data_IF_696192183504
#
_entry.id   IF_696192183504
#
_cell.length_a   1.000
_cell.length_b   1.000
_cell.length_c   1.000
_cell.angle_alpha   90.00
_cell.angle_beta   90.00
_cell.angle_gamma   90.00
#
_symmetry.space_group_name_H-M   'P 1'
#
loop_
_entity.id
_entity.type
_entity.pdbx_description
1 polymer ?
#
# COMPACT_ATOMS: atom_id res chain seq x y z
N UNK A 1 4.91 22.27 -25.83
CA UNK A 1 5.52 22.01 -24.18
C UNK A 1 4.69 21.71 -23.76
N UNK A 2 4.33 20.15 -23.30
CA UNK A 2 2.96 19.89 -22.22
C UNK A 2 3.29 20.56 -20.76
N UNK A 3 2.44 21.74 -20.23
CA UNK A 3 2.98 22.20 -19.05
C UNK A 3 2.45 20.57 -18.16
N UNK A 4 3.51 21.02 -16.46
CA UNK A 4 3.23 20.27 -15.79
C UNK A 4 2.42 20.96 -14.67
N UNK A 5 1.43 19.93 -14.45
CA UNK A 5 0.26 20.55 -13.54
C UNK A 5 0.54 20.04 -11.67
N UNK A 6 0.98 20.62 -10.74
CA UNK A 6 1.06 20.23 -9.16
C UNK A 6 0.02 18.99 -9.19
N UNK A 7 0.35 18.27 -8.40
CA UNK A 7 -0.74 17.42 -7.88
C UNK A 7 -1.29 18.12 -6.74
N UNK A 8 -2.33 17.53 -6.94
CA UNK A 8 -3.56 18.25 -5.69
C UNK A 8 -3.30 17.54 -4.36
N UNK A 9 -3.15 18.20 -3.59
CA UNK A 9 -3.62 17.68 -2.28
C UNK A 9 -4.50 18.08 -1.12
N UNK A 10 -4.18 17.73 -0.02
CA UNK A 10 -4.92 17.66 1.41
C UNK A 10 -4.47 18.90 2.14
N UNK A 11 -5.05 19.11 3.15
CA UNK A 11 -4.73 19.93 4.27
C UNK A 11 -3.47 20.04 4.52
N UNK A 12 -2.78 18.77 4.96
CA UNK A 12 -1.64 18.78 5.12
C UNK A 12 -0.68 19.04 3.98
N UNK A 13 -1.13 19.53 2.76
CA UNK A 13 0.21 19.62 1.56
C UNK A 13 0.96 18.38 1.04
N UNK A 14 -0.13 17.10 1.60
CA UNK A 14 0.23 15.67 0.95
C UNK A 14 -1.25 15.47 -0.42
N UNK A 15 -0.59 14.64 -1.23
CA UNK A 15 -0.65 13.78 -2.49
C UNK A 15 -1.00 12.79 -1.79
N UNK A 16 -2.64 12.22 -1.84
CA UNK A 16 -2.70 10.86 -1.17
C UNK A 16 -3.19 9.98 -2.38
N UNK A 17 -2.90 8.80 -3.00
CA UNK A 17 -3.10 7.52 -3.96
C UNK A 17 -3.60 6.56 -3.03
N UNK A 18 -4.62 6.40 -3.71
CA UNK A 18 -5.36 4.75 -3.00
C UNK A 18 -4.76 4.38 -4.36
N UNK A 19 -3.88 3.41 -4.16
CA UNK A 19 -3.30 1.48 -5.04
C UNK A 19 -4.15 0.56 -4.96
N UNK A 20 -4.65 -0.13 -5.58
CA UNK A 20 -5.65 -1.25 -5.42
C UNK A 20 -5.51 -2.54 -6.03
N UNK A 21 -5.06 -3.66 -5.85
CA UNK A 21 -4.87 -4.50 -7.13
C UNK A 21 -5.44 -5.58 -7.10
N UNK A 22 -5.90 -6.06 -8.20
CA UNK A 22 -6.83 -7.26 -8.42
C UNK A 22 -6.12 -8.44 -9.13
N UNK A 23 -6.83 -9.40 -9.47
CA UNK A 23 -6.17 -10.54 -10.18
C UNK A 23 -7.33 -10.99 -11.25
N UNK A 24 -8.12 -9.76 -11.93
CA UNK A 24 -8.72 -9.72 -12.72
C UNK A 24 -8.80 -10.31 -14.33
N UNK A 25 -7.22 -10.07 -14.64
CA UNK A 25 -6.70 -10.86 -15.62
C UNK A 25 -5.76 -12.59 -15.41
N UNK A 26 -6.31 -13.09 -14.28
CA UNK A 26 -6.36 -14.53 -14.70
C UNK A 26 -7.52 -15.20 -14.78
N UNK A 27 -7.51 -15.69 -15.77
CA UNK A 27 -8.82 -16.34 -16.06
C UNK A 27 -9.17 -17.86 -15.01
N UNK A 28 -10.47 -17.86 -14.84
CA UNK A 28 -10.76 -18.93 -13.67
C UNK A 28 -10.47 -18.48 -12.17
N UNK A 29 -10.12 -17.48 -11.62
CA UNK A 29 -10.01 -16.94 -10.30
C UNK A 29 -11.07 -16.46 -10.12
N UNK A 30 -11.47 -17.13 -8.94
CA UNK A 30 -12.97 -17.33 -8.17
C UNK A 30 -12.45 -15.47 -7.59
N UNK A 31 -13.14 -14.74 -7.73
CA UNK A 31 -13.13 -13.32 -7.07
C UNK A 31 -11.81 -12.15 -7.92
N UNK A 32 -11.92 -12.35 -9.16
CA UNK A 32 -11.08 -11.71 -9.63
C UNK A 32 -10.78 -10.02 -9.53
N UNK A 33 -11.99 -9.64 -9.19
CA UNK A 33 -12.76 -8.16 -8.81
C UNK A 33 -12.10 -7.62 -7.51
N UNK A 34 -11.95 -8.82 -6.70
CA UNK A 34 -11.44 -8.15 -5.24
C UNK A 34 -10.33 -7.74 -5.02
N UNK A 35 -10.08 -6.76 -4.44
CA UNK A 35 -8.71 -6.07 -4.38
C UNK A 35 -8.14 -6.65 -3.48
N UNK A 36 -7.27 -7.23 -3.43
CA UNK A 36 -6.41 -8.34 -2.10
C UNK A 36 -4.89 -7.65 -2.09
N UNK A 37 -4.72 -6.59 -2.61
CA UNK A 37 -3.97 -5.24 -2.41
C UNK A 37 -4.57 -3.70 -2.37
N UNK A 38 -4.29 -3.47 -1.23
CA UNK A 38 -4.74 -2.13 -0.73
C UNK A 38 -3.42 -1.27 -0.20
N UNK A 39 -3.29 -0.04 -0.85
CA UNK A 39 -2.75 1.03 -0.25
C UNK A 39 -2.93 1.38 -0.27
N UNK A 40 -2.56 2.71 0.88
CA UNK A 40 -2.40 4.52 0.93
C UNK A 40 -1.12 4.65 0.32
N UNK A 41 -0.24 5.65 -1.01
CA UNK A 41 0.72 6.25 -1.04
C UNK A 41 0.84 7.43 -1.04
N UNK A 42 1.04 8.09 0.77
CA UNK A 42 1.42 10.09 0.64
C UNK A 42 2.39 10.41 0.40
N UNK A 43 2.60 11.46 -0.45
CA UNK A 43 3.65 12.43 -1.37
C UNK A 43 3.45 13.56 -0.32
N UNK A 44 4.41 13.80 -0.06
CA UNK A 44 4.65 15.27 0.25
C UNK A 44 5.75 16.02 -0.75
N UNK A 45 4.75 16.66 -1.81
CA UNK A 45 5.79 17.33 -3.25
C UNK A 45 7.13 18.15 -2.42
N UNK A 46 6.62 18.77 -1.29
CA UNK A 46 7.78 20.07 -0.83
C UNK A 46 9.06 19.00 -0.20
N UNK A 47 8.82 18.33 0.66
CA UNK A 47 10.15 17.87 1.35
C UNK A 47 10.11 16.20 0.64
N UNK A 48 9.89 16.01 -0.33
CA UNK A 48 10.18 14.95 -1.06
C UNK A 48 10.09 13.80 -0.02
N UNK A 49 9.05 13.60 0.61
CA UNK A 49 8.68 12.46 1.31
C UNK A 49 7.54 11.35 0.88
N UNK A 50 7.72 10.70 1.01
CA UNK A 50 6.83 9.74 0.72
C UNK A 50 6.47 8.52 1.96
N UNK A 51 4.89 8.00 2.19
CA UNK A 51 4.54 7.48 3.54
C UNK A 51 3.81 6.08 2.73
N UNK A 52 4.00 5.37 3.11
CA UNK A 52 3.11 4.05 2.54
C UNK A 52 2.67 3.30 3.56
N UNK A 53 1.01 3.40 3.40
CA UNK A 53 0.28 2.35 4.37
C UNK A 53 -0.66 1.03 3.77
N UNK A 54 -0.37 0.33 4.06
CA UNK A 54 -1.38 -0.76 3.78
C UNK A 54 -2.56 -1.08 4.20
N UNK A 55 -3.21 -1.12 3.78
CA UNK A 55 -4.70 -1.37 3.79
C UNK A 55 -4.72 -3.19 4.26
N UNK A 56 -5.39 -3.66 5.45
CA UNK A 56 -5.64 -4.71 5.52
C UNK A 56 -6.87 -5.27 4.42
N UNK A 57 -6.49 -6.16 3.51
CA UNK A 57 -8.07 -6.77 2.58
C UNK A 57 -9.00 -7.21 3.18
N UNK A 58 -8.79 -7.48 4.86
CA UNK A 58 -9.72 -8.54 5.72
C UNK A 58 -10.21 -7.49 6.97
N UNK A 59 -9.85 -6.49 6.58
CA UNK A 59 -10.68 -4.84 7.56
C UNK A 59 -12.16 -5.28 7.19
N UNK A 60 -12.72 -5.73 8.55
CA UNK A 60 -14.38 -6.00 8.54
C UNK A 60 -14.75 -4.27 8.75
N UNK A 61 -15.52 -3.52 7.92
CA UNK A 61 -16.02 -2.72 7.63
C UNK A 61 -17.58 -2.64 6.98
N UNK A 62 -18.17 -1.50 7.17
CA UNK A 62 -19.60 -1.61 6.82
C UNK A 62 -19.99 -0.92 5.89
N UNK A 63 -20.52 -1.56 4.25
CA UNK A 63 -20.33 -0.39 3.13
C UNK A 63 -21.30 0.60 3.15
N UNK A 64 -22.50 0.63 3.53
CA UNK A 64 -23.00 2.00 3.13
C UNK A 64 -24.33 1.21 2.41
N UNK A 65 -23.96 0.40 1.73
CA UNK A 65 -25.12 -0.32 0.50
C UNK A 65 -24.64 -1.45 0.68
N UNK A 66 -25.49 -1.85 -0.14
CA UNK A 66 -25.64 -3.72 -0.22
C UNK A 66 -24.55 -4.46 -0.74
N UNK A 67 -23.74 -5.47 -0.50
CA UNK A 67 -22.83 -6.03 -1.48
C UNK A 67 -23.34 -7.45 -1.26
N UNK A 68 -22.76 -8.53 -2.23
CA UNK A 68 -22.57 -10.45 -2.40
C UNK A 68 -23.01 -10.50 -1.04
N UNK A 69 -22.03 -9.97 -0.02
CA UNK A 69 -21.70 -10.53 1.09
C UNK A 69 -22.18 -9.17 2.24
N UNK A 70 -23.45 -8.65 1.95
CA UNK A 70 -24.88 -7.90 2.63
C UNK A 70 -24.39 -6.83 2.79
N UNK A 71 -24.90 -5.94 4.31
CA UNK A 71 -24.19 -4.46 4.10
C UNK A 71 -22.81 -4.46 4.92
N UNK A 72 -22.14 -5.47 5.57
CA UNK A 72 -20.47 -5.30 5.77
C UNK A 72 -20.09 -6.83 5.84
N UNK A 73 -18.97 -6.71 5.95
CA UNK A 73 -17.93 -7.73 5.23
C UNK A 73 -16.57 -7.30 5.32
N UNK A 74 -15.67 -7.90 4.50
CA UNK A 74 -14.17 -7.15 3.88
C UNK A 74 -14.10 -6.22 3.18
N UNK A 75 -12.81 -5.48 3.70
CA UNK A 75 -12.95 -4.50 2.50
C UNK A 75 -12.90 -4.44 1.29
N UNK A 76 -12.04 -5.66 0.78
CA UNK A 76 -11.59 -6.00 -0.42
C UNK A 76 -12.73 -6.49 -1.39
N UNK A 77 -13.74 -6.38 -0.93
CA UNK A 77 -15.34 -6.78 -1.51
C UNK A 77 -15.95 -5.41 -2.09
N UNK A 78 -15.19 -3.93 -1.52
CA UNK A 78 -15.91 -2.99 -1.65
C UNK A 78 -15.85 -2.50 -2.87
N UNK A 79 -14.35 -2.42 -4.12
CA UNK A 79 -14.42 -2.31 -4.90
C UNK A 79 -15.30 -2.99 -6.06
N UNK A 80 -15.31 -4.11 -5.90
CA UNK A 80 -16.52 -4.77 -6.72
C UNK A 80 -17.53 -4.17 -6.76
N UNK A 81 -18.43 -4.22 -5.57
CA UNK A 81 -20.00 -3.95 -5.87
C UNK A 81 -19.89 -2.66 -5.49
N UNK A 82 -19.13 -1.37 -5.39
CA UNK A 82 -19.69 -0.06 -5.41
C UNK A 82 -20.53 0.75 -6.62
N UNK A 83 -19.45 -0.17 -8.03
CA UNK A 83 -20.17 0.03 -9.27
C UNK A 83 -20.07 -1.32 -9.50
N UNK A 84 -21.25 -1.76 -10.29
CA UNK A 84 -21.32 -3.32 -11.46
C UNK A 84 -20.68 -3.06 -12.71
N UNK A 85 -20.80 -1.65 -13.13
CA UNK A 85 -20.37 -1.40 -14.85
C UNK A 85 -19.65 -1.71 -15.25
N UNK A 86 -19.15 -2.07 -16.30
CA UNK A 86 -17.57 -2.28 -17.08
C UNK A 86 -17.00 -1.39 -18.16
N UNK A 87 -17.84 -0.14 -18.31
CA UNK A 87 -17.12 0.96 -19.10
C UNK A 87 -16.11 1.62 -18.11
N UNK A 88 -15.24 2.54 -19.17
CA UNK A 88 -14.62 3.19 -18.49
C UNK A 88 -15.13 4.23 -17.72
N UNK A 89 -16.10 4.46 -17.58
CA UNK A 89 -16.82 5.65 -16.82
C UNK A 89 -17.39 5.05 -15.50
N UNK A 90 -18.11 3.92 -15.81
CA UNK A 90 -18.18 3.07 -14.51
C UNK A 90 -17.06 2.83 -13.54
N UNK A 91 -15.49 2.70 -14.10
CA UNK A 91 -14.55 2.22 -13.42
C UNK A 91 -14.09 3.43 -12.09
N UNK A 92 -13.79 4.46 -13.69
CA UNK A 92 -13.53 5.89 -12.79
C UNK A 92 -14.43 6.62 -11.56
N UNK A 93 -16.34 6.19 -11.60
CA UNK A 93 -17.26 5.53 -10.36
C UNK A 93 -16.76 4.98 -9.10
N UNK A 94 -16.23 4.08 -9.59
CA UNK A 94 -15.86 2.63 -8.20
C UNK A 94 -14.11 3.02 -8.07
N UNK A 95 -13.69 3.70 -9.12
CA UNK A 95 -12.37 4.66 -8.34
C UNK A 95 -12.86 5.75 -7.43
N UNK A 96 -13.31 6.34 -7.69
CA UNK A 96 -14.00 7.74 -6.91
C UNK A 96 -15.04 7.10 -5.61
N UNK A 97 -15.43 6.37 -5.78
CA UNK A 97 -16.29 5.49 -4.70
C UNK A 97 -15.46 4.93 -3.37
N UNK A 98 -14.48 4.57 -3.95
CA UNK A 98 -13.56 3.48 -3.05
C UNK A 98 -12.20 4.48 -2.57
N UNK A 99 -12.10 5.74 -3.37
CA UNK A 99 -11.42 6.53 -2.53
C UNK A 99 -11.91 7.42 -1.62
N UNK A 100 -13.32 7.82 -1.77
CA UNK A 100 -14.21 8.41 -0.97
C UNK A 100 -14.44 7.58 0.47
N UNK A 101 -14.25 6.33 0.09
CA UNK A 101 -15.02 5.26 1.12
C UNK A 101 -13.61 5.10 2.06
N UNK A 102 -12.76 4.55 1.69
CA UNK A 102 -11.75 4.29 2.30
C UNK A 102 -10.80 5.58 2.86
N UNK A 103 -10.85 6.99 2.36
CA UNK A 103 -10.79 8.12 3.05
C UNK A 103 -11.62 8.59 4.51
N UNK A 104 -12.83 8.06 4.42
CA UNK A 104 -13.65 8.24 4.94
C UNK A 104 -13.09 7.04 6.62
N UNK A 105 -13.31 6.04 6.46
CA UNK A 105 -12.44 5.35 7.29
C UNK A 105 -11.38 5.59 7.53
N UNK A 106 -9.73 5.96 6.83
CA UNK A 106 -8.29 6.38 7.18
C UNK A 106 -8.72 8.03 8.02
N UNK A 107 -9.72 8.67 7.73
CA UNK A 107 -9.56 10.04 8.21
C UNK A 107 -8.74 10.84 6.94
N UNK A 108 -8.48 10.64 5.30
CA UNK A 108 -7.52 10.84 4.96
C UNK A 108 -8.62 11.58 3.94
N UNK A 109 -8.11 12.59 3.17
CA UNK A 109 -8.77 13.02 1.82
C UNK A 109 -7.87 12.46 0.70
N UNK A 110 -8.42 11.86 -0.36
CA UNK A 110 -7.35 10.97 -1.38
C UNK A 110 -7.99 11.52 -2.40
N UNK A 111 -6.59 11.65 -3.42
CA UNK A 111 -6.74 12.81 -4.58
C UNK A 111 -6.96 11.83 -5.73
N UNK A 112 -6.05 10.81 -5.41
CA UNK A 112 -5.73 9.77 -6.66
C UNK A 112 -6.19 8.50 -6.38
N UNK A 113 -7.01 7.87 -7.57
CA UNK A 113 -7.09 6.49 -7.26
C UNK A 113 -6.04 5.25 -8.76
N UNK A 114 -5.22 4.42 -8.20
CA UNK A 114 -4.88 3.51 -9.52
C UNK A 114 -5.46 2.28 -9.11
N UNK A 115 -5.88 1.77 -10.07
CA UNK A 115 -6.22 0.12 -10.20
C UNK A 115 -5.27 -0.49 -10.93
N UNK A 116 -5.10 -1.65 -10.30
CA UNK A 116 -3.80 -2.57 -11.41
C UNK A 116 -4.50 -3.86 -11.16
N UNK A 117 -4.05 -4.45 -12.42
CA UNK A 117 -3.99 -6.53 -11.95
C UNK A 117 -2.44 -7.11 -12.03
N UNK A 118 -2.29 -7.85 -11.96
CA UNK A 118 -1.26 -8.99 -11.98
C UNK A 118 -0.61 -8.51 -13.46
N UNK A 119 -0.74 -8.24 -14.41
CA UNK A 119 -0.28 -8.25 -15.88
C UNK A 119 0.62 -6.96 -15.78
N UNK A 120 0.03 -6.03 -14.95
CA UNK A 120 0.88 -3.93 -14.71
C UNK A 120 1.87 -4.67 -13.92
N UNK A 121 1.94 -5.33 -12.87
CA UNK A 121 3.21 -5.54 -11.87
C UNK A 121 4.29 -6.22 -12.90
N UNK A 122 4.19 -7.23 -13.43
CA UNK A 122 4.52 -8.32 -13.98
C UNK A 122 5.10 -7.26 -14.97
N UNK A 123 4.73 -6.43 -15.89
CA UNK A 123 5.30 -5.89 -17.08
C UNK A 123 5.92 -4.83 -17.04
N UNK A 124 5.32 -3.82 -15.84
CA UNK A 124 5.99 -3.00 -15.22
C UNK A 124 7.55 -3.12 -15.11
N UNK A 125 7.74 -4.75 -14.17
CA UNK A 125 9.20 -4.88 -13.61
C UNK A 125 10.10 -5.53 -14.94
N UNK A 126 9.27 -6.18 -16.12
CA UNK A 126 10.19 -6.54 -16.98
C UNK A 126 10.62 -4.91 -17.83
N UNK A 127 9.92 -4.08 -17.81
CA UNK A 127 9.62 -2.43 -18.48
C UNK A 127 11.21 -2.43 -18.29
N UNK A 128 11.60 -1.97 -17.11
CA UNK A 128 12.36 -1.28 -16.00
C UNK A 128 13.81 -2.61 -16.05
N UNK A 129 13.78 -3.87 -17.04
CA UNK A 129 14.73 -4.90 -16.99
C UNK A 129 15.10 -5.65 -15.64
N UNK A 130 13.84 -5.65 -15.01
CA UNK A 130 14.15 -6.45 -13.45
C UNK A 130 14.54 -5.85 -12.40
N UNK A 131 13.97 -6.37 -11.09
CA UNK A 131 14.18 -5.05 -9.46
C UNK A 131 15.19 -6.34 -8.84
N UNK A 132 15.92 -5.56 -7.76
CA UNK A 132 16.91 -5.80 -6.97
C UNK A 132 15.86 -6.03 -5.91
N UNK A 133 15.43 -6.72 -5.27
CA UNK A 133 14.33 -7.15 -3.76
C UNK A 133 15.45 -7.59 -2.49
N UNK A 134 15.19 -6.63 -1.23
CA UNK A 134 15.72 -7.60 -0.05
C UNK A 134 15.25 -8.23 0.53
N UNK A 135 15.28 -9.60 0.26
CA UNK A 135 14.06 -10.41 0.82
C UNK A 135 14.77 -11.02 2.21
N UNK A 136 13.58 -11.02 3.12
CA UNK A 136 14.06 -11.15 4.43
C UNK A 136 12.87 -11.88 5.36
N UNK A 137 12.44 -13.65 5.33
CA UNK A 137 11.51 -13.99 5.20
C UNK A 137 11.78 -14.05 7.46
N UNK A 138 10.44 -14.27 8.18
CA UNK A 138 10.34 -14.56 9.72
C UNK A 138 9.68 -15.72 9.96
N UNK A 139 9.65 -15.37 11.56
CA UNK A 139 9.17 -16.94 11.81
C UNK A 139 10.35 -17.93 11.72
N UNK A 140 10.18 -19.40 12.37
CA UNK A 140 10.78 -20.58 12.40
C UNK A 140 11.17 -21.59 11.05
N UNK A 141 12.19 -21.43 10.77
CA UNK A 141 12.51 -22.22 9.29
C UNK A 141 12.73 -23.25 9.86
N UNK A 142 12.95 -24.80 8.83
CA UNK A 142 13.08 -26.09 8.72
C UNK A 142 14.80 -26.52 9.50
N UNK A 143 14.83 -27.78 10.11
CA UNK A 143 16.50 -27.53 10.41
C UNK A 143 17.34 -27.66 8.96
N UNK A 144 18.38 -27.27 9.18
CA UNK A 144 19.78 -26.78 7.49
C UNK A 144 18.99 -25.98 6.61
N UNK A 145 17.89 -25.45 7.04
CA UNK A 145 17.32 -24.00 6.24
C UNK A 145 17.81 -22.62 6.82
N UNK A 146 18.55 -21.81 5.85
CA UNK A 146 19.22 -20.19 6.39
C UNK A 146 18.19 -19.63 7.28
N UNK A 147 18.29 -19.33 8.82
CA UNK A 147 17.24 -18.18 8.99
C UNK A 147 16.87 -17.28 8.28
N UNK A 148 15.84 -16.80 8.05
CA UNK A 148 15.06 -15.85 6.77
C UNK A 148 15.07 -16.05 5.65
N UNK A 149 15.07 -16.84 5.79
CA UNK A 149 14.92 -17.82 4.72
C UNK A 149 13.20 -18.19 4.03
N UNK A 150 12.79 -18.04 2.93
CA UNK A 150 11.07 -18.04 2.48
C UNK A 150 11.28 -19.17 1.39
N UNK A 151 10.18 -19.94 1.79
CA UNK A 151 9.63 -20.87 1.14
C UNK A 151 7.90 -20.80 0.81
N UNK A 152 7.55 -20.52 -0.31
CA UNK A 152 5.79 -20.50 -0.77
C UNK A 152 5.18 -21.36 -1.81
N UNK A 153 4.58 -21.67 -1.54
CA UNK A 153 4.16 -22.77 -3.53
C UNK A 153 2.60 -21.95 -3.96
N UNK A 154 2.99 -21.01 -3.38
CA UNK A 154 1.64 -20.22 -3.76
C UNK A 154 0.19 -20.91 -4.44
N UNK A 155 -1.01 -20.16 -4.20
CA UNK A 155 -2.43 -20.70 -4.53
C UNK A 155 -2.61 -21.58 -5.49
N UNK A 156 -2.10 -21.99 -6.54
CA UNK A 156 -2.50 -22.40 -7.74
C UNK A 156 -2.79 -24.04 -7.62
N UNK A 157 -3.90 -24.39 -7.25
CA UNK A 157 -4.52 -25.62 -7.32
C UNK A 157 -4.34 -26.16 -8.57
N UNK A 158 -4.45 -25.67 -9.49
CA UNK A 158 -4.30 -26.06 -11.11
C UNK A 158 -3.12 -26.53 -11.04
N UNK A 159 -1.72 -26.07 -10.58
CA UNK A 159 -0.61 -26.71 -10.77
C UNK A 159 -0.42 -27.63 -9.76
N UNK A 160 -0.83 -27.95 -8.64
CA UNK A 160 -1.01 -28.63 -7.62
C UNK A 160 0.24 -28.08 -6.84
N UNK A 161 -0.05 -26.68 -6.38
CA UNK A 161 0.70 -25.72 -5.73
C UNK A 161 2.34 -25.55 -6.25
N UNK A 162 2.04 -25.92 -7.53
CA UNK A 162 4.23 -26.27 -7.92
C UNK A 162 4.74 -24.69 -8.90
N UNK A 163 3.72 -24.29 -9.50
CA UNK A 163 3.79 -23.45 -10.69
C UNK A 163 4.31 -22.13 -10.10
N UNK A 164 3.84 -21.63 -8.94
CA UNK A 164 4.39 -20.35 -8.79
C UNK A 164 5.24 -20.18 -7.58
N UNK A 165 6.31 -21.07 -7.21
CA UNK A 165 7.09 -21.51 -6.51
C UNK A 165 8.13 -19.88 -5.53
N UNK A 166 8.16 -19.09 -4.95
CA UNK A 166 8.51 -18.68 -3.93
C UNK A 166 9.72 -19.44 -3.15
N UNK A 167 11.26 -19.63 -3.68
CA UNK A 167 12.10 -20.14 -2.60
C UNK A 167 13.33 -18.86 -2.88
N UNK A 168 13.56 -18.19 -1.29
CA UNK A 168 14.65 -17.54 -1.20
C UNK A 168 15.20 -17.31 -0.60
N UNK A 169 16.99 -17.47 -0.04
CA UNK A 169 17.85 -17.22 1.20
C UNK A 169 17.58 -15.91 1.44
N UNK A 170 17.71 -15.18 2.71
CA UNK A 170 17.77 -13.96 2.60
C UNK A 170 18.84 -12.93 2.06
N UNK A 171 18.74 -11.54 1.90
CA UNK A 171 18.99 -10.96 0.92
C UNK A 171 19.17 -10.47 -0.36
N UNK A 172 19.84 -9.73 -0.80
CA UNK A 172 19.62 -9.06 -2.58
C UNK A 172 19.04 -10.38 -3.31
N UNK A 173 17.65 -10.29 -4.31
CA UNK A 173 17.67 -11.41 -5.45
C UNK A 173 17.46 -10.28 -6.48
N UNK A 174 17.58 -10.48 -7.44
CA UNK A 174 17.55 -9.88 -9.01
C UNK A 174 15.99 -10.71 -8.98
N UNK A 175 14.72 -9.82 -9.64
CA UNK A 175 13.39 -10.47 -9.64
C UNK A 175 13.33 -10.33 -11.21
N UNK A 176 12.95 -10.68 -11.66
CA UNK A 176 11.55 -10.71 -13.39
C UNK A 176 10.05 -10.10 -12.79
N UNK A 177 9.49 -9.90 -14.26
CA UNK A 177 8.32 -9.46 -13.34
C UNK A 177 7.48 -10.77 -13.00
N UNK A 178 7.71 -11.90 -14.05
CA UNK A 178 6.99 -13.59 -13.00
C UNK A 178 7.41 -13.28 -11.73
N UNK A 179 8.66 -13.33 -11.42
CA UNK A 179 9.12 -14.13 -9.51
C UNK A 179 8.66 -12.65 -8.88
N UNK A 180 8.54 -11.16 -9.33
CA UNK A 180 8.05 -10.10 -8.41
C UNK A 180 6.47 -10.31 -8.12
N UNK A 181 6.01 -10.65 -9.21
CA UNK A 181 4.42 -10.83 -8.72
C UNK A 181 4.53 -12.10 -7.98
N UNK A 182 5.29 -13.35 -7.67
CA UNK A 182 4.72 -14.37 -7.57
C UNK A 182 5.47 -14.09 -5.81
N UNK A 183 6.49 -13.09 -5.63
CA UNK A 183 6.84 -12.49 -4.34
C UNK A 183 5.22 -11.45 -3.93
N UNK A 184 5.25 -11.20 -4.61
CA UNK A 184 3.74 -10.39 -4.06
C UNK A 184 2.41 -10.45 -3.81
N UNK A 185 2.74 -12.00 -3.99
CA UNK A 185 1.21 -12.86 -3.59
C UNK A 185 1.82 -14.19 -2.86
N UNK A 186 2.74 -13.75 -2.51
CA UNK A 186 3.19 -15.06 -1.40
C UNK A 186 2.43 -14.74 0.15
N UNK A 187 2.19 -15.48 0.49
CA UNK A 187 1.44 -15.17 1.99
C UNK A 187 1.54 -16.70 2.96
N UNK A 188 2.16 -18.00 2.30
CA UNK A 188 2.15 -19.03 3.27
C UNK A 188 0.92 -19.73 3.46
N UNK A 189 0.34 -20.21 2.65
CA UNK A 189 -0.85 -20.57 2.42
C UNK A 189 -0.67 -22.07 1.99
N UNK A 190 0.28 -22.43 1.24
CA UNK A 190 0.08 -23.89 0.63
C UNK A 190 1.75 -25.05 1.55
N UNK A 191 1.45 -25.56 2.43
CA UNK A 191 2.29 -26.28 3.12
C UNK A 191 3.48 -27.48 1.91
N UNK A 192 4.32 -27.26 1.99
CA UNK A 192 5.18 -26.74 3.22
C UNK A 192 5.90 -25.42 2.81
N UNK A 193 5.81 -24.91 3.81
CA UNK A 193 6.01 -22.98 3.62
C UNK A 193 6.73 -22.63 4.66
N UNK A 194 7.57 -21.69 4.62
CA UNK A 194 8.61 -20.86 6.25
C UNK A 194 8.34 -19.58 5.54
N UNK A 195 8.75 -18.65 6.58
CA UNK A 195 9.53 -17.70 6.28
C UNK A 195 8.54 -16.15 6.06
N UNK A 196 6.67 -16.62 6.43
CA UNK A 196 5.77 -15.89 6.09
C UNK A 196 4.68 -16.05 7.09
N UNK A 197 5.57 -16.28 8.61
CA UNK A 197 4.98 -16.29 9.55
C UNK A 197 3.07 -15.26 10.04
N UNK A 198 3.75 -14.39 9.45
CA UNK A 198 2.42 -12.91 9.30
C UNK A 198 1.68 -13.15 8.09
N UNK A 199 1.22 -14.22 7.39
CA UNK A 199 0.77 -14.37 6.48
C UNK A 199 0.61 -12.87 5.35
N UNK A 200 -0.86 -12.53 5.51
CA UNK A 200 -0.86 -11.25 4.77
C UNK A 200 -0.28 -10.21 4.62
N UNK A 201 0.33 -9.90 6.31
CA UNK A 201 1.06 -8.95 6.67
C UNK A 201 2.73 -8.71 6.15
N UNK A 202 2.77 -10.05 5.59
CA UNK A 202 4.41 -10.53 5.19
C UNK A 202 4.06 -10.42 3.43
N UNK A 203 2.79 -10.20 3.27
CA UNK A 203 3.05 -10.09 1.72
C UNK A 203 2.45 -8.67 1.33
N UNK A 204 2.04 -8.15 1.98
CA UNK A 204 1.92 -6.31 2.02
C UNK A 204 3.50 -6.05 1.92
N UNK A 205 4.51 -6.39 3.11
CA UNK A 205 5.37 -5.85 3.34
C UNK A 205 6.39 -6.32 1.93
N UNK A 206 6.40 -7.56 1.66
CA UNK A 206 6.75 -7.63 0.36
C UNK A 206 6.49 -6.68 -1.01
N UNK A 207 4.74 -6.53 -0.75
CA UNK A 207 4.52 -5.80 -1.95
C UNK A 207 5.06 -4.12 -2.03
N UNK A 208 5.24 -3.85 -0.90
CA UNK A 208 6.08 -2.28 -0.19
C UNK A 208 7.55 -2.34 -1.05
N UNK A 209 7.78 -3.55 -0.43
CA UNK A 209 9.54 -3.77 -1.07
C UNK A 209 9.68 -3.34 -3.02
N UNK A 210 9.03 -4.49 -3.17
CA UNK A 210 8.57 -4.68 -5.00
C UNK A 210 8.34 -3.26 -5.20
N UNK A 211 7.38 -2.36 -4.91
CA UNK A 211 6.96 -1.05 -5.54
C UNK A 211 8.49 -0.06 -4.96
N UNK A 212 9.01 -0.39 -3.82
CA UNK A 212 10.38 0.74 -3.91
C UNK A 212 11.32 0.41 -4.71
N UNK A 213 11.46 -1.27 -4.71
CA UNK A 213 12.37 -1.32 -6.27
C UNK A 213 12.21 -1.14 -7.22
N UNK A 214 11.21 -1.06 -7.69
CA UNK A 214 10.37 -0.65 -9.14
C UNK A 214 10.68 0.55 -9.38
N UNK A 215 10.08 1.63 -7.88
CA UNK A 215 10.53 2.96 -8.27
C UNK A 215 12.57 3.35 -8.57
N UNK A 216 13.24 2.70 -7.80
CA UNK A 216 14.39 2.82 -7.43
C UNK A 216 14.92 2.43 -9.03
N UNK A 217 14.89 1.21 -9.82
CA UNK A 217 15.35 0.75 -10.38
C UNK A 217 15.03 1.81 -12.08
N UNK A 218 13.18 2.38 -12.42
CA UNK A 218 13.02 3.02 -12.61
C UNK A 218 13.37 4.12 -12.97
N UNK A 219 14.16 4.72 -11.77
CA UNK A 219 14.59 6.12 -11.73
C UNK A 219 16.12 5.88 -12.24
N UNK A 220 16.86 4.85 -11.75
CA UNK A 220 18.38 4.64 -11.95
C UNK A 220 18.27 4.41 -13.65
N UNK A 221 17.58 3.56 -14.04
CA UNK A 221 17.33 3.24 -15.72
C UNK A 221 16.78 4.44 -16.85
N UNK A 222 16.61 5.79 -16.10
CA UNK A 222 16.73 7.04 -16.95
C UNK A 222 14.81 6.80 -17.25
N UNK A 223 14.35 5.97 -16.83
CA UNK A 223 13.19 5.53 -17.29
C UNK A 223 11.74 6.62 -16.79
N UNK A 224 11.71 7.36 -15.92
CA UNK A 224 11.02 8.51 -15.09
C UNK A 224 11.58 9.84 -15.71
N UNK A 225 12.82 9.65 -16.01
CA UNK A 225 13.35 11.18 -17.29
C UNK A 225 12.79 11.41 -18.21
N UNK A 226 12.03 10.52 -18.97
CA UNK A 226 11.75 10.19 -20.45
C UNK A 226 10.17 10.02 -20.26
N UNK A 227 9.47 11.11 -20.50
CA UNK A 227 8.38 10.91 -20.27
C UNK A 227 7.37 10.37 -21.52
N UNK A 228 8.51 10.12 -22.48
CA UNK A 228 7.57 9.13 -23.93
C UNK A 228 7.65 7.85 -23.09
N UNK A 229 8.59 7.32 -22.38
CA UNK A 229 8.58 6.04 -22.19
C UNK A 229 7.57 5.88 -21.19
N UNK A 230 7.32 6.79 -20.27
CA UNK A 230 6.40 6.71 -19.19
C UNK A 230 4.82 6.65 -19.71
N UNK A 231 4.28 7.54 -20.54
CA UNK A 231 3.53 7.47 -21.14
C UNK A 231 3.38 6.26 -22.01
N UNK A 232 4.18 5.99 -22.85
CA UNK A 232 4.30 4.85 -23.45
C UNK A 232 3.72 3.24 -22.73
N UNK A 233 4.60 3.37 -21.95
CA UNK A 233 4.14 2.04 -20.81
C UNK A 233 2.73 1.96 -20.11
N UNK A 234 2.79 3.58 -19.69
CA UNK A 234 0.72 3.46 -19.37
C UNK A 234 0.09 3.05 -20.49
N UNK A 235 0.19 3.45 -21.45
CA UNK A 235 -0.51 3.13 -22.87
C UNK A 235 -0.08 1.72 -23.33
N UNK A 236 0.83 1.05 -22.91
CA UNK A 236 1.26 -0.13 -23.54
C UNK A 236 0.30 -1.14 -22.14
N UNK A 237 -0.30 -0.44 -20.77
CA UNK A 237 -0.79 -1.41 -19.84
C UNK A 237 -2.02 -1.84 -20.35
N UNK A 238 -2.74 -0.34 -21.06
CA UNK A 238 -4.18 -0.16 -21.33
C UNK A 238 -5.16 -0.61 -20.44
N UNK A 239 -5.89 -1.15 -20.95
CA UNK A 239 -7.18 -1.30 -19.22
C UNK A 239 -6.65 -2.35 -18.60
N UNK A 240 -4.91 -2.78 -18.19
CA UNK A 240 -4.88 -3.34 -16.96
C UNK A 240 -4.48 -2.28 -16.18
N UNK A 241 -4.35 -1.07 -16.33
CA UNK A 241 -4.26 -0.05 -15.72
C UNK A 241 -5.09 1.09 -15.44
N UNK A 242 -5.94 1.78 -14.49
CA UNK A 242 -6.79 2.58 -14.78
C UNK A 242 -6.38 3.61 -13.24
N UNK A 243 -6.48 4.92 -13.77
CA UNK A 243 -6.48 5.69 -13.00
C UNK A 243 -6.67 7.05 -13.00
N UNK A 244 -7.48 8.11 -12.39
CA UNK A 244 -8.27 9.28 -12.45
C UNK A 244 -7.07 10.63 -12.71
N UNK A 245 -5.67 10.08 -12.77
CA UNK A 245 -4.46 10.92 -12.94
C UNK A 245 -4.34 11.89 -14.37
N UNK A 246 -4.27 12.90 -14.71
CA UNK A 246 -4.69 13.48 -15.64
C UNK A 246 -2.96 13.55 -16.09
N UNK A 247 -2.84 13.73 -17.47
CA UNK A 247 -1.50 13.27 -18.22
C UNK A 247 -0.38 14.24 -17.89
N UNK A 248 -0.93 15.59 -17.31
CA UNK A 248 0.09 16.83 -16.68
C UNK A 248 0.83 16.81 -15.93
N UNK A 249 -0.68 15.54 -14.96
CA UNK A 249 0.36 15.35 -13.31
C UNK A 249 0.81 13.63 -13.12
N UNK A 250 0.56 13.04 -14.38
CA UNK A 250 1.54 11.79 -14.78
C UNK A 250 3.52 12.43 -14.60
N UNK A 251 3.26 13.60 -15.54
CA UNK A 251 4.51 14.30 -15.33
C UNK A 251 5.19 14.45 -14.21
N UNK A 252 4.07 15.50 -13.31
CA UNK A 252 4.92 15.77 -12.38
C UNK A 252 5.06 14.33 -11.32
N UNK A 253 4.25 13.60 -11.02
CA UNK A 253 4.80 12.09 -10.10
C UNK A 253 5.66 11.41 -10.89
N UNK A 254 6.03 11.84 -12.19
CA UNK A 254 7.44 10.84 -12.73
C UNK A 254 8.59 11.53 -12.30
N UNK A 255 8.65 12.93 -12.08
CA UNK A 255 9.68 13.91 -11.91
C UNK A 255 9.75 13.57 -10.21
N UNK A 256 8.61 14.01 -9.43
CA UNK A 256 8.90 13.44 -7.98
C UNK A 256 9.40 12.05 -7.63
N UNK A 257 9.36 11.20 -8.55
CA UNK A 257 9.44 9.68 -8.18
C UNK A 257 11.07 9.17 -8.75
N UNK A 258 12.01 10.78 -9.44
CA UNK A 258 13.00 11.13 -9.61
C UNK A 258 13.95 11.33 -8.63
N UNK A 259 12.99 12.74 -7.73
CA UNK A 259 13.39 13.30 -6.42
C UNK A 259 13.43 13.06 -5.20
N UNK A 260 12.81 11.96 -5.38
CA UNK A 260 12.39 11.13 -3.56
C UNK A 260 13.27 10.39 -3.52
N UNK A 261 14.18 10.86 -2.70
CA UNK A 261 15.63 9.59 -2.44
C UNK A 261 14.85 8.19 -1.28
N UNK A 262 15.57 7.12 -1.60
CA UNK A 262 15.16 6.01 -1.24
C UNK A 262 15.05 6.23 0.67
N UNK A 263 15.70 7.02 1.51
CA UNK A 263 15.75 7.12 2.76
C UNK A 263 14.40 8.03 3.08
N UNK A 264 14.01 8.95 1.99
CA UNK A 264 12.31 9.78 2.09
C UNK A 264 11.58 8.57 1.88
N UNK A 265 11.49 7.50 1.86
CA UNK A 265 10.30 6.47 1.53
C UNK A 265 10.25 5.84 2.94
N UNK A 266 8.65 5.84 3.18
CA UNK A 266 8.62 4.85 4.92
C UNK A 266 7.58 4.67 4.63
N UNK A 267 7.34 3.09 5.63
CA UNK A 267 6.50 2.69 5.67
C UNK A 267 5.45 2.34 6.78
N UNK A 268 4.14 2.40 6.85
CA UNK A 268 3.82 3.00 8.32
C UNK A 268 3.10 1.72 8.61
N UNK A 269 2.90 0.88 8.88
CA UNK A 269 2.66 -0.87 9.71
C UNK A 269 1.21 -0.20 10.85
N UNK A 270 0.39 -0.46 10.55
CA UNK A 270 -0.83 -0.37 11.29
C UNK A 270 -1.00 -1.87 12.73
N UNK A 271 -0.22 -2.83 12.44
CA UNK A 271 0.49 -3.74 12.98
C UNK A 271 1.78 -3.27 14.06
N UNK A 272 1.30 -3.31 15.31
CA UNK A 272 2.85 -2.90 16.04
C UNK A 272 3.01 -4.02 17.38
N UNK A 273 4.36 -4.46 17.72
CA UNK A 273 4.25 -5.36 18.88
C UNK A 273 3.85 -5.23 19.84
N UNK A 274 3.66 -3.52 20.45
CA UNK A 274 3.67 -2.69 21.56
C UNK A 274 2.49 -2.57 21.60
N UNK A 275 1.58 -1.81 20.65
CA UNK A 275 0.05 -0.99 20.51
C UNK A 275 -0.19 -0.74 19.14
N UNK A 276 -0.86 -2.06 18.87
CA UNK A 276 -1.20 -1.78 17.35
C UNK A 276 -2.34 -1.45 17.19
N UNK A 277 -2.69 -0.91 15.84
CA UNK A 277 -3.32 0.12 15.54
C UNK A 277 -4.91 -1.05 14.71
N UNK A 278 -4.40 -2.60 14.35
CA UNK A 278 -5.21 -2.94 13.84
C UNK A 278 -4.87 -4.07 14.47
N UNK A 279 -5.84 -5.17 15.01
CA UNK A 279 -5.54 -6.45 15.27
C UNK A 279 -6.95 -7.75 14.61
N UNK A 280 -5.65 -9.06 14.37
CA UNK A 280 -6.62 -9.86 14.06
C UNK A 280 -8.03 -10.65 14.90
N UNK A 281 -8.91 -11.00 14.52
CA UNK A 281 -10.32 -11.48 15.62
C UNK A 281 -11.20 -12.50 14.94
N UNK A 282 -12.15 -13.08 15.40
CA UNK A 282 -13.39 -13.37 14.65
C UNK A 282 -14.25 -12.77 15.29
N UNK A 283 -15.24 -12.15 13.89
CA UNK A 283 -16.44 -11.59 14.16
C UNK A 283 -17.66 -12.12 12.95
N UNK A 284 -19.06 -11.84 13.23
CA UNK A 284 -19.91 -12.63 12.41
C UNK A 284 -19.28 -14.10 12.14
N UNK A 285 -18.25 -14.57 12.50
CA UNK A 285 -17.89 -16.16 11.86
C UNK A 285 -17.10 -16.55 10.68
N UNK A 286 -16.30 -15.12 10.86
CA UNK A 286 -15.03 -15.06 9.72
C UNK A 286 -14.32 -14.10 10.30
N UNK A 287 -12.31 -15.20 9.88
CA UNK A 287 -11.65 -14.43 10.48
C UNK A 287 -11.50 -13.33 9.73
N UNK A 288 -11.05 -11.95 10.68
CA UNK A 288 -10.94 -10.85 9.98
C UNK A 288 -9.81 -9.60 10.80
N UNK A 289 -9.73 -8.80 10.08
CA UNK A 289 -8.82 -7.58 10.71
C UNK A 289 -10.21 -6.62 11.51
N UNK A 290 -9.87 -6.33 12.52
CA UNK A 290 -10.53 -4.89 13.04
C UNK A 290 -9.52 -3.77 13.46
N UNK A 291 -9.92 -2.60 14.09
CA UNK A 291 -9.25 -1.63 14.40
C UNK A 291 -9.35 -1.93 16.42
N UNK A 292 -8.25 -1.90 17.03
CA UNK A 292 -7.90 -2.28 18.23
C UNK A 292 -8.89 -1.35 19.09
N UNK A 293 -9.56 -0.32 19.05
CA UNK A 293 -10.00 0.47 19.56
C UNK A 293 -11.53 0.04 19.79
N UNK A 294 -12.14 -1.12 18.73
CA UNK A 294 -13.22 -1.94 18.91
C UNK A 294 -13.81 -2.08 17.31
N UNK A 295 -14.71 -3.12 17.06
CA UNK A 295 -15.04 -3.17 15.80
C UNK A 295 -15.95 -2.16 15.03
N UNK A 296 -15.49 -1.33 13.54
CA UNK A 296 -16.12 -0.32 13.45
C UNK A 296 -15.65 0.66 13.66
N UNK A 297 -14.80 0.98 15.25
CA UNK A 297 -13.91 2.47 16.06
C UNK A 297 -13.04 2.72 15.17
N UNK A 298 -12.57 3.53 13.96
CA UNK A 298 -11.85 4.42 13.71
C UNK A 298 -11.12 5.12 14.16
N UNK A 299 -11.13 5.73 15.31
CA UNK A 299 -11.07 7.15 16.14
C UNK A 299 -9.09 6.37 16.26
N UNK A 300 -9.11 5.54 16.61
CA UNK A 300 -7.39 5.32 17.10
C UNK A 300 -6.57 5.58 15.66
N UNK A 301 -7.32 4.72 14.71
CA UNK A 301 -6.91 5.19 13.18
C UNK A 301 -6.48 6.11 13.01
N UNK A 302 -7.66 6.76 13.01
CA UNK A 302 -7.48 8.57 12.14
C UNK A 302 -6.27 9.49 12.96
N UNK A 303 -6.72 9.18 14.31
CA UNK A 303 -5.94 9.90 15.24
C UNK A 303 -4.20 9.51 14.51
N UNK A 304 -3.81 8.32 14.59
CA UNK A 304 -2.48 7.64 14.57
C UNK A 304 -1.88 8.52 13.02
N UNK A 305 -2.84 7.97 12.19
CA UNK A 305 -2.43 9.15 10.51
C UNK A 305 -2.54 10.58 10.61
N UNK A 306 -3.66 11.11 11.15
CA UNK A 306 -3.43 12.46 11.76
C UNK A 306 -1.95 12.64 12.36
N UNK A 307 -1.64 12.15 13.15
CA UNK A 307 -0.40 12.63 13.66
C UNK A 307 0.60 12.39 13.02
N UNK A 308 1.10 11.07 11.95
CA UNK A 308 2.06 10.56 11.15
C UNK A 308 2.14 11.65 10.07
N UNK A 309 0.68 12.43 9.62
CA UNK A 309 1.14 12.87 8.59
C UNK A 309 0.80 14.37 8.46
N UNK A 310 1.04 14.94 9.77
CA UNK A 310 1.00 16.76 10.48
C UNK A 310 2.10 17.34 9.49
N UNK A 311 1.72 18.56 9.44
CA UNK A 311 2.31 19.34 9.09
C UNK A 311 3.51 19.74 10.15
N UNK A 312 3.35 19.79 11.13
CA UNK A 312 3.46 19.81 12.66
C UNK A 312 4.64 19.00 13.19
N UNK A 313 6.43 19.41 13.06
CA UNK A 313 7.14 18.27 12.89
C UNK A 313 6.82 17.79 14.57
N UNK A 314 6.49 18.53 15.40
CA UNK A 314 5.98 18.22 16.91
C UNK A 314 5.24 17.07 16.98
N UNK A 315 4.26 17.27 16.42
CA UNK A 315 2.97 16.26 16.42
C UNK A 315 3.31 15.90 15.80
N UNK A 316 3.90 15.12 14.72
CA UNK A 316 4.60 14.24 13.91
C UNK A 316 5.37 13.26 14.31
N UNK A 317 6.73 14.10 14.92
CA UNK A 317 7.41 13.04 15.99
C UNK A 317 6.83 12.54 17.12
N UNK A 318 5.68 13.14 17.57
CA UNK A 318 5.57 12.49 18.78
C UNK A 318 6.50 12.74 20.44
N UNK A 319 7.40 13.61 20.16
CA UNK A 319 8.01 14.12 20.92
C UNK A 319 7.52 14.51 22.27
N UNK A 320 8.18 14.12 23.88
CA UNK A 320 8.05 14.93 24.95
C UNK A 320 8.64 15.99 24.81
N UNK A 321 8.64 16.84 24.94
CA UNK A 321 8.49 18.50 25.51
C UNK A 321 8.38 18.68 26.68
N UNK A 322 9.80 18.71 27.38
CA UNK A 322 10.02 19.24 28.42
C UNK A 322 10.40 20.75 28.86
N UNK A 323 9.43 21.92 29.41
CA UNK A 323 9.37 22.94 29.06
C UNK A 323 10.10 23.45 30.74
N UNK A 324 11.13 23.85 30.76
CA UNK A 324 11.68 24.23 31.90
C UNK A 324 11.86 25.92 32.47
N UNK A 325 11.33 26.40 33.87
CA UNK A 325 11.36 27.44 34.08
C UNK A 325 12.50 27.52 34.52
N UNK A 326 13.62 28.71 34.16
CA UNK A 326 15.02 29.21 34.26
C UNK A 326 15.12 30.52 34.86
N UNK A 327 13.64 30.84 34.96
CA UNK A 327 13.41 32.61 35.41
C UNK A 327 12.85 32.94 36.79
N UNK A 328 12.93 31.54 37.49
CA UNK A 328 12.48 32.09 39.15
C UNK A 328 10.67 33.10 39.08
N UNK A 329 10.37 33.29 37.74
CA UNK A 329 8.81 33.30 38.05
C UNK A 329 7.88 32.33 37.79
N UNK A 330 7.34 32.22 38.65
CA UNK A 330 6.07 31.25 38.59
C UNK A 330 5.09 31.26 37.90
N UNK A 331 4.42 30.11 36.94
CA UNK A 331 3.60 30.14 35.48
C UNK A 331 4.41 29.98 34.12
N UNK A 332 5.58 30.87 34.27
CA UNK A 332 6.51 30.61 32.79
C UNK A 332 6.66 29.37 31.87
N UNK A 333 6.64 28.42 32.03
CA UNK A 333 7.18 27.18 31.68
C UNK A 333 5.54 26.68 31.38
N UNK A 334 4.77 26.99 32.54
CA UNK A 334 3.27 25.92 31.71
C UNK A 334 2.85 27.07 30.81
N UNK A 335 2.50 28.46 30.92
CA UNK A 335 2.65 29.44 29.65
C UNK A 335 2.95 29.51 28.20
N UNK A 336 4.16 29.04 28.47
CA UNK A 336 5.26 28.64 27.25
C UNK A 336 4.52 27.18 26.66
N UNK A 337 4.58 25.92 27.67
CA UNK A 337 4.00 25.16 27.22
C UNK A 337 2.36 24.77 26.72
N UNK A 338 1.88 25.57 27.27
CA UNK A 338 0.01 25.64 26.60
C UNK A 338 0.29 26.55 24.90
N UNK A 339 1.70 27.09 24.46
CA UNK A 339 1.89 27.86 23.48
C UNK A 339 2.25 26.63 22.33
N UNK A 340 2.81 25.59 22.78
CA UNK A 340 3.70 24.29 21.99
C UNK A 340 2.49 23.29 21.12
#
# INVERSE_FOLDING_TARGET
LVQTKPLKEDANGRSNILLLGTSEDDPGHPGGMLTDSMMIVSINQKDKSVSMVSIPRDLYVKYGQACDSGYEGKINVYFMCTETGKTPENEQTRLANSQKFVGDIFGMDIQYGVHVNNSVIKDAVNAVGGIEVDIEGNGPVPAGVKPGSILDRNFDWRCQYKCNLVKYEPGVHKLDGKHALFLAMARGDAVPTYGLADSNFDREKNQQKIIIALKQKAASSGTLTDIGKVTGLIDAFGNNLRTNFETSEIRTLANLGTDIEPGNIKTISLYGDENPIMTSGNYGGASVVMPSAGIFDYSELRSFLNQKFSKNPVTRENAAVDVLNATGVAGVAQTSADKL
#
